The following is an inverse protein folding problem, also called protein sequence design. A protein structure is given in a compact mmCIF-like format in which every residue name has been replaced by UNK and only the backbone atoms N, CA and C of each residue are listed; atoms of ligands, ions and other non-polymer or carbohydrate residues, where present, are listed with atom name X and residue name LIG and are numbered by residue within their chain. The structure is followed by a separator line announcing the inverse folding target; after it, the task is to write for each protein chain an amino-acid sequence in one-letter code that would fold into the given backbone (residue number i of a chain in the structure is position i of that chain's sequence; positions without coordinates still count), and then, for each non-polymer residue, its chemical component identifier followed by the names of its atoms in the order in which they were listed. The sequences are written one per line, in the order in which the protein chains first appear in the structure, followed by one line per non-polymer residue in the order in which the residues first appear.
data_IF_238757873197
#
_entry.id   IF_238757873197
#
_cell.length_a   1.000
_cell.length_b   1.000
_cell.length_c   1.000
_cell.angle_alpha   90.00
_cell.angle_beta   90.00
_cell.angle_gamma   90.00
#
_symmetry.space_group_name_H-M   'P 1'
#
loop_
_entity.id
_entity.type
_entity.pdbx_description
1 polymer ?
#
# COMPACT_ATOMS: atom_id res chain seq x y z
N UNK A 1 4.40 -15.37 0.17
CA UNK A 1 5.61 -15.26 0.54
C UNK A 1 5.84 -13.37 -0.54
N UNK A 2 6.88 -12.96 -0.13
CA UNK A 2 7.07 -11.55 -0.95
C UNK A 2 7.92 -11.79 -2.09
N UNK A 3 7.79 -11.92 -3.35
CA UNK A 3 8.92 -12.40 -4.12
C UNK A 3 9.12 -11.20 -5.25
N UNK A 4 8.79 -10.26 -4.97
CA UNK A 4 8.86 -9.09 -5.64
C UNK A 4 10.33 -8.59 -5.23
N UNK A 5 11.13 -8.10 -6.34
CA UNK A 5 12.32 -8.00 -6.14
C UNK A 5 12.30 -6.38 -5.88
N UNK A 6 12.08 -5.47 -6.08
CA UNK A 6 11.87 -4.18 -5.64
C UNK A 6 11.39 -4.33 -3.97
N UNK A 7 10.33 -5.01 -3.59
CA UNK A 7 10.07 -4.77 -2.65
C UNK A 7 11.27 -5.25 -1.43
N UNK A 8 11.46 -6.47 -1.99
CA UNK A 8 13.00 -7.25 -1.28
C UNK A 8 13.95 -6.16 -1.37
N UNK A 9 14.16 -5.30 -2.21
CA UNK A 9 15.23 -4.46 -2.37
C UNK A 9 15.08 -3.48 -0.83
N UNK A 10 13.77 -2.75 -0.55
CA UNK A 10 13.32 -1.88 -0.08
C UNK A 10 13.37 -2.37 1.30
N UNK A 11 13.37 -3.62 1.62
CA UNK A 11 13.18 -3.98 2.79
C UNK A 11 14.58 -4.70 3.32
N UNK A 12 15.58 -5.47 2.47
CA UNK A 12 16.87 -4.99 2.65
C UNK A 12 18.21 -4.18 3.26
N UNK A 13 17.29 -2.89 2.90
CA UNK A 13 18.20 -1.57 3.22
C UNK A 13 18.20 -1.17 4.50
N UNK A 14 16.75 -1.49 5.04
CA UNK A 14 16.85 -1.50 6.65
C UNK A 14 16.66 -2.73 7.99
N UNK A 15 17.59 -2.22 8.60
CA UNK A 15 17.51 -3.67 9.68
C UNK A 15 16.70 -3.29 10.58
N UNK A 16 16.31 -2.34 10.86
CA UNK A 16 15.41 -2.32 11.99
C UNK A 16 14.14 -2.61 12.22
N UNK A 17 13.71 -3.38 13.63
CA UNK A 17 12.62 -4.67 13.11
C UNK A 17 11.18 -3.42 13.09
N UNK A 18 10.63 -3.89 12.68
CA UNK A 18 9.16 -3.18 12.80
C UNK A 18 9.42 -1.77 11.99
N UNK A 19 9.04 -0.31 12.77
CA UNK A 19 8.96 0.37 11.79
C UNK A 19 10.17 0.50 10.51
N UNK A 20 10.00 -0.12 9.40
CA UNK A 20 11.12 0.18 8.17
C UNK A 20 10.90 1.57 7.20
N UNK A 21 11.76 1.92 7.51
CA UNK A 21 11.83 3.16 6.72
C UNK A 21 12.22 4.19 6.93
N UNK A 22 12.86 5.58 6.45
CA UNK A 22 13.34 6.66 6.91
C UNK A 22 12.16 7.99 7.39
N UNK A 23 11.24 7.53 6.21
CA UNK A 23 9.90 8.42 6.68
C UNK A 23 8.56 7.36 6.83
N UNK A 24 7.51 8.10 7.41
CA UNK A 24 6.31 7.23 8.00
C UNK A 24 5.26 8.20 7.22
N UNK A 25 4.55 7.64 6.19
CA UNK A 25 3.47 8.46 5.58
C UNK A 25 2.46 7.44 6.21
N UNK A 26 1.36 8.93 6.51
CA UNK A 26 -0.22 8.35 7.48
C UNK A 26 -0.96 7.48 6.42
N UNK A 27 -1.41 6.58 6.85
CA UNK A 27 -2.51 5.85 6.15
C UNK A 27 -3.79 5.70 6.80
N UNK A 28 -4.92 5.46 5.95
CA UNK A 28 -6.40 5.15 6.15
C UNK A 28 -6.83 3.92 5.71
N UNK A 29 -7.56 3.62 6.61
CA UNK A 29 -8.14 2.08 6.07
C UNK A 29 -9.44 2.25 6.37
N UNK A 30 -10.25 2.28 5.24
CA UNK A 30 -11.57 2.40 5.06
C UNK A 30 -12.13 1.39 4.93
N UNK A 31 -13.80 0.62 5.47
CA UNK A 31 -14.30 -0.64 4.90
C UNK A 31 -15.46 0.19 4.46
N UNK A 32 -15.62 -0.72 2.94
CA UNK A 32 -17.25 -0.29 2.67
C UNK A 32 -18.27 -1.86 2.27
N UNK A 33 -19.02 -2.02 2.41
CA UNK A 33 -20.00 -2.79 1.90
C UNK A 33 -19.02 -3.72 0.79
N UNK A 34 -18.66 -3.37 0.28
CA UNK A 34 -17.73 -4.11 -1.10
C UNK A 34 -16.53 -4.14 -0.99
N UNK A 35 -15.53 -3.51 -0.24
CA UNK A 35 -14.27 -3.61 -0.77
C UNK A 35 -13.79 -2.83 0.84
N UNK A 36 -12.24 -3.15 0.89
CA UNK A 36 -11.16 -2.16 2.02
C UNK A 36 -10.62 -1.03 0.84
N UNK A 37 -10.23 0.08 1.34
CA UNK A 37 -9.66 0.79 0.33
C UNK A 37 -8.79 1.53 1.51
N UNK A 38 -7.52 1.82 1.22
CA UNK A 38 -6.29 2.28 1.29
C UNK A 38 -5.52 3.24 1.54
N UNK A 39 -5.81 4.56 2.08
CA UNK A 39 -5.17 5.82 1.38
C UNK A 39 -4.29 6.22 2.36
N UNK A 40 -3.12 6.56 1.70
CA UNK A 40 -2.13 7.29 2.36
C UNK A 40 -2.01 8.88 1.18
N UNK A 41 -1.09 8.94 2.32
CA UNK A 41 -0.29 10.74 1.65
C UNK A 41 1.05 10.07 1.49
N UNK A 42 1.47 10.54 0.67
CA UNK A 42 2.91 10.10 -0.46
C UNK A 42 2.98 11.60 -1.36
N UNK A 43 2.90 12.54 -0.73
CA UNK A 43 3.28 14.00 -1.80
C UNK A 43 4.31 14.18 -2.21
N UNK A 44 4.83 14.30 -3.59
CA UNK A 44 6.01 14.42 -3.71
C UNK A 44 6.46 12.90 -4.48
N UNK A 45 5.93 11.92 -3.70
CA UNK A 45 6.52 10.39 -4.53
C UNK A 45 5.55 10.16 -6.38
N UNK A 46 6.07 9.69 -6.83
CA UNK A 46 5.50 9.33 -8.12
C UNK A 46 5.76 7.83 -8.31
N UNK A 47 4.77 8.04 -9.19
CA UNK A 47 4.09 6.30 -9.41
C UNK A 47 5.28 5.31 -9.35
N UNK A 48 6.14 5.66 -10.22
CA UNK A 48 7.51 5.10 -10.47
C UNK A 48 8.24 4.15 -9.19
N UNK A 49 8.07 5.34 -8.26
CA UNK A 49 8.66 5.56 -6.61
C UNK A 49 7.66 4.35 -5.66
N UNK A 50 6.82 4.05 -5.97
CA UNK A 50 5.92 3.12 -5.37
C UNK A 50 5.92 1.19 -5.66
N UNK A 51 6.15 0.85 -4.98
CA UNK A 51 5.27 -0.92 -4.84
C UNK A 51 4.58 -1.25 -4.03
N UNK A 52 3.04 -2.35 -4.39
CA UNK A 52 2.14 -2.22 -3.96
C UNK A 52 2.42 -3.73 -4.17
N UNK A 53 1.96 -4.38 -2.94
CA UNK A 53 2.06 -5.59 -2.90
C UNK A 53 0.62 -6.68 -1.77
N UNK A 54 0.23 -7.48 -2.24
CA UNK A 54 -1.06 -8.29 -1.05
C UNK A 54 -0.45 -9.32 -1.08
N UNK A 55 -0.38 -10.12 0.44
CA UNK A 55 0.50 -11.60 0.02
C UNK A 55 -0.25 -11.75 1.52
N UNK A 56 -0.44 -12.62 1.32
CA UNK A 56 -1.52 -13.63 2.78
C UNK A 56 -2.46 -12.75 3.49
N UNK A 57 -3.11 -11.83 2.96
CA UNK A 57 -3.75 -11.21 3.69
C UNK A 57 -3.44 -9.66 3.87
N UNK A 58 -1.90 -9.70 3.71
CA UNK A 58 -1.81 -8.47 4.05
C UNK A 58 -1.14 -7.47 3.33
N UNK A 59 -1.01 -6.35 3.22
CA UNK A 59 -1.30 -5.01 2.31
C UNK A 59 0.31 -4.54 2.31
N UNK A 60 0.69 -4.83 1.89
CA UNK A 60 2.14 -3.55 1.68
C UNK A 60 2.68 -2.87 0.49
N UNK A 61 2.71 -1.32 1.21
CA UNK A 61 3.01 0.08 0.63
C UNK A 61 4.45 0.41 0.22
N UNK A 62 5.05 0.56 -0.36
CA UNK A 62 6.66 0.60 0.12
C UNK A 62 7.11 1.18 -0.99
N UNK A 63 7.98 2.46 -0.74
CA UNK A 63 8.32 3.16 -2.09
C UNK A 63 9.47 4.39 -1.53
N UNK A 64 9.82 5.15 -2.05
CA UNK A 64 10.97 6.20 -1.81
C UNK A 64 10.18 7.62 -1.89
N UNK A 65 10.54 8.60 -1.42
CA UNK A 65 10.24 9.78 -0.85
C UNK A 65 11.99 10.48 -1.70
N UNK A 66 12.16 10.99 -2.52
CA UNK A 66 13.51 11.57 -2.75
C UNK A 66 13.15 13.17 -2.22
N UNK A 67 14.75 13.71 -1.98
CA UNK A 67 14.43 15.15 -0.98
C UNK A 67 14.88 15.96 -2.93
N UNK A 68 13.91 17.22 -3.08
CA UNK A 68 13.89 17.96 -4.41
C UNK A 68 15.35 18.26 -4.77
N UNK A 69 15.50 18.20 -6.14
CA UNK A 69 16.86 18.80 -6.28
C UNK A 69 16.93 20.06 -6.21
N UNK A 70 17.85 21.03 -5.59
CA UNK A 70 18.34 22.27 -5.54
C UNK A 70 18.86 22.36 -6.53
N UNK A 71 18.27 22.65 -7.56
CA UNK A 71 19.52 23.62 -8.48
C UNK A 71 21.07 24.34 -7.86
N UNK A 72 21.28 24.93 -6.96
CA UNK A 72 22.33 25.36 -6.30
C UNK A 72 22.76 24.78 -5.46
N UNK A 73 24.49 24.68 -5.62
CA UNK A 73 25.25 23.81 -5.05
C UNK A 73 26.03 24.75 -3.63
N UNK A 74 25.19 25.63 -3.79
CA UNK A 74 25.95 26.55 -2.05
C UNK A 74 24.52 26.70 -1.35
N UNK A 75 23.24 26.08 -1.59
CA UNK A 75 22.03 26.33 -0.91
C UNK A 75 22.22 25.59 0.19
N UNK A 76 21.50 26.11 1.49
CA UNK A 76 22.04 25.65 2.81
C UNK A 76 20.16 25.67 3.43
N UNK A 77 19.64 24.51 4.11
CA UNK A 77 18.59 24.73 4.97
C UNK A 77 18.84 25.87 5.99
N UNK A 78 17.70 26.44 6.16
CA UNK A 78 17.62 27.19 7.49
C UNK A 78 16.92 26.77 8.34
N UNK A 79 15.88 25.49 8.01
CA UNK A 79 15.13 25.03 8.98
C UNK A 79 14.76 23.75 7.54
N UNK A 80 14.73 22.43 8.35
CA UNK A 80 14.93 21.34 7.27
C UNK A 80 13.51 20.47 8.38
N UNK A 81 12.37 20.85 7.83
CA UNK A 81 11.30 19.86 8.91
C UNK A 81 10.25 18.31 8.04
N UNK A 82 10.62 18.61 6.60
CA UNK A 82 10.54 17.93 5.78
C UNK A 82 11.06 16.01 5.38
N UNK A 83 10.69 14.92 5.73
CA UNK A 83 11.08 13.77 6.11
C UNK A 83 11.46 13.13 4.39
N UNK A 84 12.04 12.47 4.39
CA UNK A 84 12.82 11.80 2.70
C UNK A 84 12.99 10.55 3.03
N UNK A 85 13.16 9.87 1.98
CA UNK A 85 13.35 8.29 2.26
C UNK A 85 12.50 7.19 1.70
N UNK A 86 13.27 6.11 2.31
CA UNK A 86 12.52 5.01 2.19
C UNK A 86 11.85 4.52 3.11
N UNK A 87 10.35 3.96 2.35
CA UNK A 87 9.37 3.96 3.66
C UNK A 87 8.26 2.79 3.54
N UNK A 88 7.92 1.54 4.07
CA UNK A 88 7.79 0.64 4.04
C UNK A 88 5.99 0.63 4.94
N UNK A 89 5.25 0.77 4.38
CA UNK A 89 3.94 0.34 5.61
C UNK A 89 3.21 -0.82 4.88
N UNK A 90 2.82 -1.39 5.96
CA UNK A 90 2.13 -2.84 5.90
C UNK A 90 0.63 -3.00 7.24
N UNK A 91 -0.13 -3.19 6.23
CA UNK A 91 -1.45 -4.06 7.04
C UNK A 91 -2.05 -5.00 6.97
N UNK A 92 -2.79 -5.38 7.83
CA UNK A 92 -3.24 -6.81 7.59
C UNK A 92 -4.80 -6.58 7.56
N UNK A 93 -5.40 -7.16 6.34
CA UNK A 93 -6.77 -7.14 6.34
C UNK A 93 -7.27 -8.41 6.31
N UNK A 94 -8.71 -7.54 7.23
CA UNK A 94 -9.39 -9.13 7.49
C UNK A 94 -10.05 -9.57 6.22
N UNK A 95 -10.21 -10.89 6.25
CA UNK A 95 -11.37 -11.24 5.43
C UNK A 95 -10.99 -11.81 3.90
N UNK A 96 -12.08 -12.01 2.73
CA UNK A 96 -11.39 -12.66 1.11
C UNK A 96 -11.21 -11.11 0.40
N UNK A 97 -10.41 -10.87 -0.26
CA UNK A 97 -10.16 -10.00 -1.23
C UNK A 97 -9.67 -10.94 -2.85
N UNK A 98 -10.95 -10.07 -3.84
CA UNK A 98 -10.08 -10.27 -5.04
C UNK A 98 -8.99 -9.35 -5.77
N UNK A 99 -7.90 -10.20 -5.82
CA UNK A 99 -6.66 -9.57 -6.21
C UNK A 99 -6.55 -8.70 -7.56
N UNK A 100 -6.89 -10.15 -8.07
CA UNK A 100 -7.44 -9.65 -9.58
C UNK A 100 -8.02 -8.40 -9.90
N UNK A 101 -8.66 -7.92 -9.11
CA UNK A 101 -9.96 -6.67 -9.14
C UNK A 101 -9.11 -5.69 -8.54
N UNK A 102 -8.10 -5.96 -7.65
CA UNK A 102 -7.71 -4.72 -6.62
C UNK A 102 -6.97 -3.57 -7.76
N UNK A 103 -7.29 -2.69 -6.94
CA UNK A 103 -6.74 -1.44 -8.35
C UNK A 103 -6.17 -0.20 -7.60
N UNK A 104 -5.21 0.19 -7.49
CA UNK A 104 -4.52 1.57 -6.86
C UNK A 104 -4.63 2.67 -7.74
N UNK A 105 -5.02 3.83 -7.37
CA UNK A 105 -4.42 5.34 -7.96
C UNK A 105 -3.79 6.17 -7.59
N UNK A 106 -2.99 7.21 -7.84
CA UNK A 106 -2.36 8.14 -7.04
C UNK A 106 -2.95 9.43 -8.44
N UNK A 107 -3.15 11.11 -7.05
CA UNK A 107 -3.83 11.70 -7.32
C UNK A 107 -3.26 13.09 -6.49
N UNK A 108 -2.68 14.17 -6.66
CA UNK A 108 -2.92 15.03 -5.54
C UNK A 108 -1.79 14.61 -4.30
N UNK A 109 -0.86 14.01 -4.51
CA UNK A 109 0.11 13.64 -3.16
C UNK A 109 -0.84 11.99 -2.81
N UNK A 110 -2.10 12.06 -3.40
CA UNK A 110 -3.04 10.46 -2.67
C UNK A 110 -2.34 9.34 -2.78
N UNK A 111 -2.08 8.21 -2.46
CA UNK A 111 -2.39 6.85 -2.99
C UNK A 111 -3.66 5.96 -2.53
N UNK A 112 -4.20 5.97 -3.44
CA UNK A 112 -5.48 5.02 -3.40
C UNK A 112 -5.43 3.56 -3.97
N UNK A 113 -6.17 2.55 -2.76
CA UNK A 113 -6.05 1.26 -3.18
C UNK A 113 -6.74 0.76 -2.66
N UNK A 114 -7.61 -0.03 -3.73
CA UNK A 114 -9.14 -0.55 -3.81
C UNK A 114 -9.09 -1.96 -3.77
N UNK A 115 -9.44 -2.69 -2.45
CA UNK A 115 -9.50 -4.07 -2.77
C UNK A 115 -11.20 -5.06 -2.72
N UNK A 116 -11.64 -5.20 -3.66
CA UNK A 116 -12.79 -5.72 -3.78
C UNK A 116 -13.06 -7.11 -2.69
N UNK A 117 -13.99 -6.94 -2.29
CA UNK A 117 -14.14 -8.50 -1.02
C UNK A 117 -14.73 -9.45 -2.20
N UNK A 118 -14.38 -10.52 -1.77
CA UNK A 118 -14.92 -11.64 -2.39
C UNK A 118 -15.81 -11.95 -1.26
N UNK A 119 -17.15 -12.43 -1.87
CA UNK A 119 -18.14 -12.37 -1.22
C UNK A 119 -18.53 -13.93 -0.42
N UNK A 120 -17.73 -14.22 0.23
CA UNK A 120 -18.12 -15.33 0.67
C UNK A 120 -19.02 -16.09 1.26
N UNK A 121 -19.62 -17.54 1.41
CA UNK A 121 -20.62 -18.09 0.94
C UNK A 121 -20.79 -18.78 2.30
N UNK A 122 -20.05 -18.93 2.96
CA UNK A 122 -19.54 -19.99 4.43
C UNK A 122 -20.82 -18.97 5.39
N UNK A 123 -21.16 -20.28 6.04
CA UNK A 123 -22.87 -20.26 6.71
C UNK A 123 -24.13 -19.23 5.92
N UNK A 124 -24.11 -19.11 4.75
CA UNK A 124 -25.01 -18.97 3.83
C UNK A 124 -25.73 -19.75 3.54
N UNK A 125 -27.18 -20.01 3.65
CA UNK A 125 -27.67 -21.06 3.09
C UNK A 125 -28.15 -20.98 1.24
N UNK A 126 -27.63 -22.32 1.31
CA UNK A 126 -27.51 -22.42 -0.23
C UNK A 126 -28.52 -23.43 -0.81
N UNK A 127 -29.31 -22.77 -1.36
CA UNK A 127 -30.68 -23.50 -1.63
C UNK A 127 -30.05 -24.21 -3.55
N UNK A 128 -30.02 -25.39 -3.35
CA UNK A 128 -29.97 -26.39 -4.80
C UNK A 128 -31.21 -26.87 -4.89
N UNK A 129 -30.89 -26.64 -6.09
CA UNK A 129 -32.20 -27.11 -7.38
C UNK A 129 -32.32 -28.21 -7.94
N UNK A 130 -33.04 -28.78 -7.65
CA UNK A 130 -33.10 -30.44 -8.21
C UNK A 130 -33.66 -30.57 -9.62
N UNK A 131 -33.20 -30.66 -10.20
CA UNK A 131 -33.31 -30.74 -12.02
C UNK A 131 -33.49 -32.47 -12.48
N UNK A 132 -34.72 -32.26 -13.05
CA UNK A 132 -34.99 -34.05 -13.72
C UNK A 132 -36.42 -34.35 -13.69
N UNK A 133 -36.41 -35.38 -13.94
CA UNK A 133 -38.20 -35.89 -13.61
C UNK A 133 -38.76 -36.27 -11.92
#
# INVERSE_FOLDING_TARGET
MLDDPRLRQLLEGDSSPGTTGECTPPMDVVETATAVEVLMDVPGVPRSGLTIVVSDGTLIVAGRKLPPSCGHHEAAFHLAERDFGRFVRAVRLSGAFDGGKAHASLAEGELRVVLPRIQERRGRDIRIEITGA
#
